data_IF_978912577288
#
_entry.id   IF_978912577288
#
_cell.length_a   1.000
_cell.length_b   1.000
_cell.length_c   1.000
_cell.angle_alpha   90.00
_cell.angle_beta   90.00
_cell.angle_gamma   90.00
#
_symmetry.space_group_name_H-M   'P 1'
#
loop_
_entity.id
_entity.type
_entity.pdbx_description
1 polymer ?
#
# COMPACT_ATOMS: atom_id res chain seq x y z
N UNK A 1 -0.96 0.73 3.16
CA UNK A 1 -1.52 2.47 2.69
C UNK A 1 -1.07 2.80 1.72
N UNK A 2 1.21 2.66 1.71
CA UNK A 2 1.68 3.79 0.43
C UNK A 2 1.03 3.00 -0.38
N UNK A 3 1.11 2.05 -0.75
CA UNK A 3 0.06 0.82 -1.92
C UNK A 3 -1.15 1.04 -2.58
N UNK A 4 -2.04 1.06 -1.71
CA UNK A 4 -3.45 1.54 -1.95
C UNK A 4 -3.58 3.41 -2.08
N UNK A 5 -2.84 3.49 -1.81
CA UNK A 5 -3.08 5.40 -1.73
C UNK A 5 -2.03 5.77 -3.48
N UNK A 6 -1.18 5.01 -3.77
CA UNK A 6 -0.07 5.51 -5.15
C UNK A 6 1.12 6.34 -4.86
N UNK A 7 0.99 5.92 -3.21
CA UNK A 7 2.15 7.29 -2.70
C UNK A 7 3.75 6.56 -2.85
N UNK A 8 4.36 7.35 -2.75
CA UNK A 8 6.32 6.91 -2.57
C UNK A 8 6.30 6.79 -0.96
N UNK A 9 7.35 5.95 -0.60
CA UNK A 9 7.28 6.36 1.03
C UNK A 9 8.52 7.61 0.83
N UNK A 10 8.10 8.14 2.69
CA UNK A 10 9.00 9.43 2.96
C UNK A 10 10.00 9.31 2.41
N UNK A 11 11.07 8.44 3.04
CA UNK A 11 12.72 8.25 2.35
C UNK A 11 13.17 8.52 1.02
N UNK A 12 11.90 7.44 -0.19
CA UNK A 12 12.12 7.98 -1.43
C UNK A 12 12.13 9.42 -2.16
N UNK A 13 10.99 9.95 -1.82
CA UNK A 13 10.48 11.24 -1.81
C UNK A 13 11.88 12.45 -1.60
N UNK A 14 12.21 12.56 -0.10
CA UNK A 14 13.78 12.82 -0.01
C UNK A 14 14.72 12.65 -0.65
N UNK A 15 15.32 11.61 -1.34
CA UNK A 15 15.82 11.10 -2.25
C UNK A 15 15.95 11.84 -3.04
N UNK A 16 14.47 11.48 -4.05
CA UNK A 16 14.45 11.86 -5.21
C UNK A 16 14.43 13.66 -5.34
N UNK A 17 14.04 14.24 -4.09
CA UNK A 17 14.32 16.08 -4.14
C UNK A 17 15.67 16.12 -3.87
N UNK A 18 16.76 15.38 -3.39
CA UNK A 18 18.03 15.52 -2.63
C UNK A 18 18.56 15.24 -4.46
N UNK A 19 18.61 14.20 -5.23
CA UNK A 19 19.44 13.90 -6.46
C UNK A 19 18.94 15.28 -7.81
N UNK A 20 17.85 15.21 -7.43
CA UNK A 20 17.00 16.35 -8.45
C UNK A 20 17.98 17.40 -8.15
N UNK A 21 18.04 18.12 -6.92
CA UNK A 21 18.64 19.34 -6.78
C UNK A 21 20.25 19.22 -6.94
N UNK A 22 20.54 18.05 -6.56
CA UNK A 22 22.21 18.03 -7.13
C UNK A 22 22.72 17.95 -7.69
N UNK A 23 21.77 17.17 -8.70
CA UNK A 23 22.30 16.77 -10.37
C UNK A 23 21.91 18.39 -10.94
N UNK A 24 20.99 19.38 -10.49
CA UNK A 24 20.57 20.80 -10.72
C UNK A 24 21.91 21.62 -10.61
N UNK A 25 23.12 21.49 -10.11
CA UNK A 25 23.73 21.87 -8.94
C UNK A 25 25.35 21.59 -10.13
N UNK A 26 25.39 20.17 -10.00
CA UNK A 26 26.07 19.77 -11.45
C UNK A 26 25.99 20.50 -12.66
N UNK A 27 24.95 20.44 -13.24
CA UNK A 27 25.25 20.60 -14.46
C UNK A 27 24.89 21.47 -14.72
N UNK A 28 24.18 22.91 -14.04
CA UNK A 28 24.07 24.38 -14.38
C UNK A 28 25.18 25.14 -13.73
N UNK A 29 26.33 24.50 -13.17
CA UNK A 29 27.51 25.23 -12.46
C UNK A 29 27.96 25.99 -14.03
N UNK A 30 27.82 26.89 -13.85
CA UNK A 30 28.25 28.01 -15.15
C UNK A 30 30.24 27.72 -14.79
N UNK A 31 31.04 27.37 -15.98
CA UNK A 31 32.23 27.61 -15.50
C UNK A 31 32.62 29.04 -15.60
N UNK A 32 33.70 29.25 -14.24
CA UNK A 32 34.03 30.05 -13.44
C UNK A 32 32.90 30.87 -12.67
N UNK A 33 31.87 30.13 -12.21
CA UNK A 33 31.13 30.95 -11.49
C UNK A 33 31.32 30.12 -9.77
N UNK A 34 30.99 30.58 -8.77
CA UNK A 34 30.97 30.76 -7.62
C UNK A 34 30.63 29.09 -6.96
N UNK A 35 29.76 28.99 -7.89
CA UNK A 35 29.32 27.16 -7.85
C UNK A 35 30.51 26.79 -8.01
N UNK A 36 30.94 26.45 -9.31
CA UNK A 36 32.09 26.27 -10.45
C UNK A 36 33.50 25.60 -9.67
N UNK A 37 33.39 26.94 -8.48
CA UNK A 37 35.00 26.82 -7.79
C UNK A 37 34.82 25.98 -6.57
N UNK A 38 33.45 25.78 -5.70
CA UNK A 38 32.84 25.09 -4.98
C UNK A 38 32.95 23.53 -5.14
N UNK A 39 32.52 23.13 -6.18
CA UNK A 39 32.76 21.74 -7.12
C UNK A 39 34.03 21.37 -7.20
N UNK A 40 34.65 22.58 -7.72
CA UNK A 40 36.27 22.18 -7.82
C UNK A 40 37.05 22.37 -6.62
N UNK A 41 36.72 22.48 -5.00
CA UNK A 41 37.49 22.51 -4.06
C UNK A 41 37.56 20.73 -3.69
N UNK A 42 39.05 20.38 -3.33
CA UNK A 42 39.34 19.55 -2.57
C UNK A 42 38.39 19.31 -1.66
N UNK A 43 37.60 20.27 -0.62
CA UNK A 43 37.07 19.82 0.27
C UNK A 43 35.84 18.81 0.01
N UNK A 44 35.70 17.60 0.54
CA UNK A 44 34.48 16.90 -0.05
C UNK A 44 33.44 16.95 1.55
N UNK A 45 32.42 17.99 0.85
CA UNK A 45 31.53 17.64 2.15
C UNK A 45 30.68 16.36 2.61
N UNK A 46 30.23 16.12 3.49
CA UNK A 46 29.83 14.99 4.79
C UNK A 46 28.05 15.05 3.41
N UNK A 47 27.46 15.99 3.14
CA UNK A 47 26.49 15.64 2.39
C UNK A 47 26.42 15.28 1.01
N UNK A 48 27.28 15.59 0.27
CA UNK A 48 28.05 14.91 -1.02
C UNK A 48 28.66 13.24 -1.02
N UNK A 49 29.20 12.77 0.19
CA UNK A 49 29.65 11.73 0.75
C UNK A 49 28.83 10.48 0.66
N UNK A 50 27.43 10.80 1.12
CA UNK A 50 26.18 10.28 1.63
C UNK A 50 25.57 10.26 0.05
N UNK A 51 25.41 11.79 -0.90
CA UNK A 51 25.21 11.19 -1.98
C UNK A 51 25.86 10.55 -2.91
N UNK A 52 27.19 10.55 -2.79
CA UNK A 52 27.72 9.69 -3.63
C UNK A 52 27.88 7.98 -3.68
N UNK A 53 27.69 7.71 -1.90
CA UNK A 53 27.54 6.31 -0.97
C UNK A 53 26.16 5.51 -1.80
N UNK A 54 24.94 6.92 -1.77
CA UNK A 54 23.43 6.49 -2.04
C UNK A 54 23.60 6.31 -3.55
N UNK A 55 24.17 6.81 -4.96
CA UNK A 55 24.28 6.41 -5.63
C UNK A 55 25.45 5.12 -6.09
N UNK A 56 26.40 4.89 -5.31
CA UNK A 56 26.73 3.44 -5.53
C UNK A 56 26.30 2.57 -5.02
N UNK A 57 25.32 2.63 -3.97
CA UNK A 57 24.48 1.54 -3.73
C UNK A 57 23.38 1.72 -4.77
N UNK A 58 22.84 2.84 -5.84
CA UNK A 58 21.52 2.44 -6.31
C UNK A 58 22.64 1.47 -7.96
N UNK A 59 23.80 1.43 -8.32
CA UNK A 59 24.17 0.71 -9.01
C UNK A 59 25.47 1.81 -9.82
N UNK A 60 24.66 3.27 -9.70
CA UNK A 60 25.59 4.04 -10.39
C UNK A 60 26.98 4.44 -10.39
N UNK A 61 28.09 4.25 -11.22
CA UNK A 61 28.85 5.42 -11.29
C UNK A 61 29.16 7.01 -11.54
N UNK A 62 30.01 7.53 -10.82
CA UNK A 62 30.03 8.83 -11.47
C UNK A 62 30.63 9.32 -13.41
N UNK A 63 31.61 8.45 -13.73
CA UNK A 63 31.79 8.84 -14.92
C UNK A 63 30.04 8.33 -16.21
N UNK A 64 29.53 7.46 -15.91
CA UNK A 64 28.28 7.00 -16.26
C UNK A 64 27.54 8.28 -15.93
N UNK A 65 27.55 8.74 -15.21
CA UNK A 65 26.28 10.05 -15.08
C UNK A 65 27.12 11.08 -15.77
N UNK A 66 28.27 11.56 -15.69
CA UNK A 66 28.36 12.65 -16.40
C UNK A 66 28.42 12.32 -18.15
N UNK A 67 28.48 11.53 -18.85
CA UNK A 67 27.83 11.55 -20.18
C UNK A 67 27.02 11.51 -20.99
N UNK A 68 26.14 11.95 -19.55
CA UNK A 68 24.61 11.76 -20.00
C UNK A 68 24.22 13.15 -19.98
N UNK A 69 23.31 13.55 -19.87
CA UNK A 69 22.92 15.10 -19.75
C UNK A 69 21.50 15.37 -18.69
N UNK A 70 21.46 16.59 -17.55
CA UNK A 70 21.02 16.77 -16.95
C UNK A 70 19.37 15.65 -16.93
N UNK A 71 18.64 15.45 -17.65
CA UNK A 71 17.77 15.46 -17.98
C UNK A 71 17.35 13.67 -18.18
N UNK A 72 18.35 13.26 -18.77
CA UNK A 72 18.27 11.48 -18.46
C UNK A 72 19.01 11.04 -17.46
N UNK A 73 19.99 12.02 -16.96
CA UNK A 73 20.89 11.30 -15.19
C UNK A 73 19.56 11.90 -14.38
N UNK A 74 18.98 12.64 -14.08
CA UNK A 74 17.64 12.51 -13.62
C UNK A 74 16.84 11.73 -13.52
N UNK A 75 16.22 11.36 -15.03
CA UNK A 75 15.79 9.94 -15.08
C UNK A 75 15.79 9.11 -14.61
N UNK A 76 17.16 8.20 -14.89
CA UNK A 76 17.58 7.24 -15.02
C UNK A 76 18.15 6.74 -13.17
N UNK A 77 18.44 7.81 -12.45
CA UNK A 77 18.39 7.97 -11.18
C UNK A 77 16.91 7.77 -10.40
N UNK A 78 16.31 8.48 -10.34
CA UNK A 78 14.84 8.32 -9.87
C UNK A 78 14.25 7.36 -10.47
N UNK A 79 13.94 6.87 -11.48
CA UNK A 79 13.62 5.54 -11.52
C UNK A 79 13.99 4.37 -10.67
N UNK A 80 15.23 4.36 -10.64
CA UNK A 80 15.92 3.49 -9.66
C UNK A 80 15.54 3.20 -8.28
N UNK A 81 15.29 4.88 -7.73
CA UNK A 81 15.20 5.27 -6.48
C UNK A 81 13.10 4.14 -6.50
N UNK A 82 12.68 5.02 -7.35
CA UNK A 82 11.19 4.48 -7.54
C UNK A 82 11.24 2.74 -7.51
N UNK A 83 11.60 2.20 -8.08
CA UNK A 83 11.91 0.20 -8.23
C UNK A 83 12.23 0.03 -7.02
N UNK A 84 13.24 0.60 -6.94
CA UNK A 84 13.63 -0.28 -5.18
C UNK A 84 12.77 0.18 -4.09
N UNK A 85 11.79 1.35 -4.01
CA UNK A 85 10.96 1.61 -2.97
C UNK A 85 9.87 0.83 -3.14
N UNK A 86 9.18 0.85 -4.51
CA UNK A 86 7.77 -0.44 -5.19
C UNK A 86 8.39 -1.40 -4.72
N UNK A 87 9.50 -1.78 -4.79
CA UNK A 87 10.03 -3.45 -4.47
C UNK A 87 9.72 -3.72 -2.76
N UNK A 88 10.32 -2.56 -2.42
CA UNK A 88 10.58 -2.95 -0.73
C UNK A 88 9.36 -2.76 -0.34
N UNK A 89 8.43 -1.67 -1.22
CA UNK A 89 6.90 -2.11 -0.55
C UNK A 89 6.10 -3.29 -0.54
N UNK A 90 6.27 -3.57 -1.71
CA UNK A 90 5.55 -4.96 -2.03
C UNK A 90 6.52 -6.22 -1.32
N UNK A 91 7.83 -5.93 -0.67
CA UNK A 91 7.99 -7.07 0.06
C UNK A 91 7.56 -7.05 1.88
N UNK A 92 6.75 -5.42 2.04
CA UNK A 92 6.11 -5.21 2.99
C UNK A 92 4.78 -5.51 2.93
N UNK A 93 4.43 -5.78 1.93
CA UNK A 93 2.85 -6.08 1.76
C UNK A 93 2.46 -7.50 2.09
N UNK A 94 2.74 -8.35 2.20
CA UNK A 94 2.68 -9.82 3.01
C UNK A 94 2.06 -10.22 4.25
N UNK A 95 2.40 -8.22 5.31
CA UNK A 95 2.50 -8.70 6.45
C UNK A 95 0.78 -8.60 7.32
N UNK A 96 0.69 -9.01 8.47
CA UNK A 96 -0.43 -9.71 9.21
C UNK A 96 -1.50 -8.37 8.74
N UNK A 97 -1.04 -6.85 8.76
CA UNK A 97 -2.15 -5.99 9.01
C UNK A 97 -2.28 -5.26 7.48
N UNK A 98 -1.87 -6.14 5.88
CA UNK A 98 -2.21 -5.44 4.68
C UNK A 98 -1.89 -6.86 4.06
N UNK A 99 -2.51 -8.06 4.28
CA UNK A 99 -2.32 -8.71 2.89
C UNK A 99 -2.98 -8.42 1.81
N UNK A 100 -1.82 -7.81 0.73
CA UNK A 100 -2.14 -7.22 -0.93
C UNK A 100 -2.54 -8.77 -1.63
N UNK A 101 -2.70 -10.02 -1.12
CA UNK A 101 -2.71 -11.21 -1.80
C UNK A 101 -4.30 -10.42 -2.22
N UNK A 102 -5.16 -9.47 -2.02
CA UNK A 102 -6.27 -8.96 -2.41
C UNK A 102 -5.96 -8.45 -3.47
N UNK A 103 -5.68 -8.96 -4.69
CA UNK A 103 -5.49 -8.43 -6.38
C UNK A 103 -4.58 -6.70 -6.55
N UNK A 104 -3.70 -6.31 -5.86
CA UNK A 104 -2.62 -5.36 -6.25
C UNK A 104 -1.89 -6.52 -7.44
N UNK A 105 -2.36 -7.66 -8.08
CA UNK A 105 -1.62 -7.89 -9.27
C UNK A 105 -1.23 -6.90 -10.25
N UNK A 106 -0.39 -6.14 -10.99
CA UNK A 106 0.02 -6.05 -11.62
C UNK A 106 -0.60 -4.47 -12.31
N UNK A 107 -0.79 -3.80 -11.22
CA UNK A 107 0.03 -2.54 -11.27
C UNK A 107 1.58 -1.86 -11.67
N UNK A 108 1.86 -1.90 -12.84
CA UNK A 108 2.71 -1.24 -13.61
C UNK A 108 2.78 0.27 -12.90
N UNK A 109 3.16 0.44 -11.65
CA UNK A 109 3.07 1.58 -11.46
C UNK A 109 2.24 2.05 -9.70
N UNK A 110 2.96 2.90 -9.28
CA UNK A 110 1.77 3.42 -8.09
C UNK A 110 1.12 4.30 -8.39
N UNK A 111 -0.14 3.62 -8.39
CA UNK A 111 -1.85 3.84 -8.79
C UNK A 111 -2.46 4.49 -7.64
N UNK A 112 -3.20 5.03 -7.42
CA UNK A 112 -3.96 5.10 -6.14
C UNK A 112 -5.32 4.11 -6.68
N UNK A 113 -5.89 3.47 -5.39
CA UNK A 113 -6.92 2.18 -6.10
C UNK A 113 -8.22 3.02 -6.26
N UNK A 114 -9.00 2.33 -7.24
CA UNK A 114 -10.09 2.95 -7.37
C UNK A 114 -11.23 2.67 -6.89
N UNK A 115 -11.21 2.09 -5.81
CA UNK A 115 -12.45 2.37 -4.57
C UNK A 115 -12.10 3.52 -4.42
N UNK A 116 -10.89 4.13 -3.87
CA UNK A 116 -10.96 5.63 -3.31
C UNK A 116 -11.21 6.74 -4.03
N UNK A 117 -11.97 6.17 -5.08
CA UNK A 117 -12.44 7.77 -5.93
C UNK A 117 -13.73 7.80 -6.21
N UNK A 118 -14.21 5.70 -6.78
CA UNK A 118 -15.20 5.74 -7.06
C UNK A 118 -16.28 5.51 -6.36
N UNK A 119 -16.00 4.80 -5.06
CA UNK A 119 -16.85 5.15 -4.03
C UNK A 119 -17.29 6.41 -3.35
N UNK A 120 -18.13 7.03 -3.78
CA UNK A 120 -18.21 8.47 -3.52
C UNK A 120 -18.92 8.49 -1.92
N UNK A 121 -19.69 7.29 -1.46
CA UNK A 121 -20.32 7.33 -0.12
C UNK A 121 -19.20 7.14 1.07
N UNK A 122 -18.70 8.32 1.61
CA UNK A 122 -17.38 8.32 2.92
C UNK A 122 -17.38 7.07 3.28
N UNK A 123 -18.77 6.89 3.91
CA UNK A 123 -18.77 5.86 5.29
C UNK A 123 -18.68 4.02 4.41
N UNK A 124 -19.34 4.23 3.30
CA UNK A 124 -18.71 2.77 2.47
C UNK A 124 -16.91 2.94 1.96
N UNK A 125 -16.31 3.92 1.38
CA UNK A 125 -15.13 3.63 1.52
C UNK A 125 -14.41 3.63 2.14
N UNK A 126 -14.72 3.87 3.80
CA UNK A 126 -14.00 3.48 5.55
C UNK A 126 -13.84 1.96 5.40
N UNK A 127 -15.45 1.76 5.48
CA UNK A 127 -15.47 0.31 5.59
C UNK A 127 -14.52 -0.84 4.88
N UNK A 128 -14.85 -0.15 3.47
CA UNK A 128 -13.85 -1.03 2.57
C UNK A 128 -12.18 -0.99 2.90
N UNK A 129 -12.05 -0.04 3.15
CA UNK A 129 -10.51 0.17 3.47
C UNK A 129 -9.84 -0.86 4.89
N UNK A 130 -11.16 -0.75 5.44
CA UNK A 130 -10.69 -1.76 6.99
C UNK A 130 -10.70 -2.51 6.56
N UNK A 131 -11.74 -3.49 5.79
CA UNK A 131 -11.63 -5.22 5.45
C UNK A 131 -10.33 -5.00 4.48
N UNK A 132 -9.88 -3.88 3.59
CA UNK A 132 -8.45 -4.54 2.47
C UNK A 132 -7.04 -4.58 3.96
N UNK A 133 -7.47 -3.54 4.70
CA UNK A 133 -6.27 -3.57 5.53
C UNK A 133 -6.50 -4.26 6.73
N UNK A 134 -6.97 -4.87 6.83
CA UNK A 134 -7.30 -6.25 7.67
C UNK A 134 -7.73 -5.45 9.25
N UNK A 135 -8.32 -4.51 9.28
CA UNK A 135 -8.19 -3.60 10.72
C UNK A 135 -10.02 -3.43 11.23
N UNK A 136 -10.71 -4.38 10.41
CA UNK A 136 -11.75 -4.17 11.02
C UNK A 136 -11.74 -4.76 12.39
N UNK A 137 -13.44 -3.89 13.05
CA UNK A 137 -13.28 -3.79 14.37
C UNK A 137 -14.02 -5.35 14.89
N UNK A 138 -12.91 -6.08 15.59
CA UNK A 138 -13.18 -7.41 15.75
C UNK A 138 -12.14 -7.99 16.54
N UNK A 139 -11.97 -9.16 17.33
CA UNK A 139 -11.54 -9.73 18.79
C UNK A 139 -9.71 -9.55 17.51
N UNK A 140 -10.08 -10.29 16.57
CA UNK A 140 -8.76 -9.93 15.63
C UNK A 140 -7.59 -8.70 15.48
N UNK A 141 -8.76 -7.38 15.89
CA UNK A 141 -8.01 -6.86 15.76
C UNK A 141 -7.93 -6.17 17.62
N UNK A 142 -8.79 -6.17 18.05
CA UNK A 142 -8.53 -6.36 19.47
C UNK A 142 -7.24 -6.83 20.55
N UNK A 143 -7.34 -7.97 19.43
CA UNK A 143 -6.04 -9.18 19.82
C UNK A 143 -4.50 -8.35 20.03
N UNK A 144 -4.45 -7.64 18.75
CA UNK A 144 -3.65 -7.04 18.21
C UNK A 144 -3.07 -6.19 19.08
N UNK A 145 -3.85 -4.92 19.46
CA UNK A 145 -3.61 -4.22 20.92
C UNK A 145 -3.03 -4.69 22.04
N UNK A 146 -3.94 -5.99 22.37
CA UNK A 146 -3.48 -6.59 23.38
C UNK A 146 -2.50 -7.43 23.55
N UNK A 147 -1.60 -7.64 22.44
CA UNK A 147 -0.75 -8.52 22.30
C UNK A 147 -1.10 -9.66 22.24
N UNK A 148 -1.82 -10.48 22.44
CA UNK A 148 -2.66 -12.07 21.89
C UNK A 148 -2.72 -12.73 21.52
N UNK A 149 -1.92 -14.19 21.44
CA UNK A 149 -1.83 -15.12 20.77
C UNK A 149 -3.09 -15.05 19.59
N UNK A 150 -2.40 -15.10 18.39
CA UNK A 150 -3.61 -15.19 17.03
C UNK A 150 -4.52 -16.27 17.09
N UNK A 151 -4.40 -17.19 17.84
CA UNK A 151 -5.34 -18.18 17.85
C UNK A 151 -6.31 -17.76 19.09
N UNK A 152 -5.67 -17.15 19.89
CA UNK A 152 -7.09 -16.51 21.36
C UNK A 152 -7.96 -14.90 20.89
N UNK A 153 -7.82 -14.58 19.25
CA UNK A 153 -7.90 -14.04 18.93
C UNK A 153 -9.63 -14.40 17.94
N UNK A 154 -10.16 -14.92 19.21
CA UNK A 154 -11.92 -16.02 18.15
C UNK A 154 -13.03 -14.85 18.17
N UNK A 155 -13.26 -15.15 17.15
CA UNK A 155 -14.78 -14.65 16.76
C UNK A 155 -16.05 -14.92 18.30
N UNK A 156 -17.03 -14.01 18.61
CA UNK A 156 -17.86 -13.81 19.76
C UNK A 156 -18.68 -15.09 18.82
N UNK A 157 -18.42 -15.29 17.87
CA UNK A 157 -19.68 -16.41 17.10
C UNK A 157 -19.23 -17.85 17.81
N UNK A 158 -20.39 -19.00 17.62
CA UNK A 158 -20.26 -20.19 18.14
C UNK A 158 -19.43 -21.09 17.89
N UNK A 159 -18.38 -20.71 16.77
CA UNK A 159 -17.52 -21.35 16.16
C UNK A 159 -15.93 -21.42 16.63
N UNK A 160 -15.64 -21.00 17.56
CA UNK A 160 -14.46 -20.87 18.11
C UNK A 160 -13.28 -20.52 17.18
N UNK A 161 -13.54 -19.97 15.58
CA UNK A 161 -12.73 -19.32 14.89
C UNK A 161 -12.01 -18.04 14.84
N UNK A 162 -10.94 -17.87 14.52
CA UNK A 162 -10.47 -16.65 14.47
C UNK A 162 -11.14 -15.65 13.62
N UNK A 163 -11.40 -14.44 13.70
CA UNK A 163 -12.41 -13.18 13.50
C UNK A 163 -11.44 -13.17 11.88
N UNK A 164 -11.01 -13.26 11.34
CA UNK A 164 -10.09 -12.83 9.78
C UNK A 164 -11.28 -11.98 9.38
N UNK A 165 -11.27 -11.17 8.20
CA UNK A 165 -11.75 -10.91 7.14
C UNK A 165 -12.53 -11.54 6.64
N UNK A 166 -12.16 -12.64 6.03
CA UNK A 166 -12.18 -14.00 5.60
C UNK A 166 -13.77 -15.14 6.59
N UNK A 167 -13.57 -14.97 7.61
CA UNK A 167 -14.41 -15.28 8.04
C UNK A 167 -15.79 -14.84 8.46
N UNK A 168 -15.62 -13.59 8.44
CA UNK A 168 -16.55 -12.27 8.56
C UNK A 168 -17.27 -12.56 7.02
N UNK A 169 -16.73 -12.70 6.12
CA UNK A 169 -17.27 -12.56 4.56
C UNK A 169 -17.91 -13.59 4.38
N UNK A 170 -17.49 -14.56 4.97
CA UNK A 170 -17.72 -15.95 4.21
C UNK A 170 -18.77 -17.24 5.04
N UNK A 171 -17.89 -17.10 6.11
CA UNK A 171 -18.56 -18.34 7.23
C UNK A 171 -19.32 -17.64 8.83
N UNK A 172 -18.62 -16.55 8.87
CA UNK A 172 -19.18 -16.04 10.39
C UNK A 172 -21.05 -15.96 10.64
N UNK A 173 -21.47 -16.79 11.42
CA UNK A 173 -22.65 -16.58 11.73
C UNK A 173 -23.90 -15.22 11.94
N UNK A 174 -23.06 -14.77 12.40
CA UNK A 174 -23.21 -13.08 13.49
C UNK A 174 -23.75 -12.16 11.82
N UNK A 175 -22.78 -12.84 10.64
CA UNK A 175 -23.12 -11.31 9.73
C UNK A 175 -24.01 -12.10 8.57
N UNK A 176 -24.75 -13.65 8.53
CA UNK A 176 -25.31 -14.13 7.76
C UNK A 176 -26.32 -13.37 6.81
N UNK A 177 -27.15 -12.93 7.57
CA UNK A 177 -28.01 -11.89 7.02
C UNK A 177 -27.87 -10.81 5.63
N UNK A 178 -26.63 -10.04 6.30
CA UNK A 178 -26.10 -9.15 5.66
C UNK A 178 -25.26 -9.82 4.56
N UNK A 179 -24.92 -11.27 4.28
CA UNK A 179 -24.01 -12.10 3.45
C UNK A 179 -25.04 -12.56 2.73
N UNK A 180 -26.16 -12.88 3.10
CA UNK A 180 -27.20 -13.02 1.78
C UNK A 180 -27.41 -12.14 1.25
N UNK A 181 -27.92 -10.98 1.58
CA UNK A 181 -28.12 -9.90 0.60
C UNK A 181 -26.91 -9.51 -0.03
N UNK A 182 -25.41 -9.65 0.02
CA UNK A 182 -24.45 -9.24 -0.69
C UNK A 182 -24.20 -10.40 -1.70
N UNK A 183 -24.85 -11.87 -1.94
CA UNK A 183 -24.41 -12.65 -2.60
C UNK A 183 -25.74 -12.63 -3.22
N UNK A 184 -26.71 -12.18 -2.84
CA UNK A 184 -27.86 -12.48 -3.92
C UNK A 184 -27.88 -10.79 -4.99
N UNK A 185 -27.29 -9.84 -4.24
CA UNK A 185 -26.94 -8.59 -5.02
C UNK A 185 -25.68 -8.99 -5.84
N UNK A 186 -24.95 -9.69 -5.41
CA UNK A 186 -23.89 -10.00 -6.76
C UNK A 186 -24.22 -10.92 -7.77
N UNK A 187 -25.24 -11.77 -7.40
CA UNK A 187 -25.92 -12.77 -8.90
C UNK A 187 -24.63 -13.76 -8.89
N UNK A 188 -23.78 -14.30 -7.67
CA UNK A 188 -23.10 -14.95 -7.95
C UNK A 188 -23.30 -16.36 -7.30
N UNK A 189 -22.72 -17.49 -7.97
CA UNK A 189 -22.80 -18.54 -7.63
C UNK A 189 -21.73 -19.12 -6.86
N UNK A 190 -21.80 -19.48 -5.56
CA UNK A 190 -20.12 -19.91 -4.54
C UNK A 190 -19.93 -21.00 -4.90
N UNK A 191 -20.58 -22.09 -6.11
CA UNK A 191 -19.66 -23.55 -5.98
C UNK A 191 -18.62 -23.28 -6.59
N UNK A 192 -18.04 -24.07 -6.23
CA UNK A 192 -16.10 -24.59 -6.74
C UNK A 192 -15.39 -23.68 -6.56
N UNK A 193 -15.49 -22.06 -5.53
CA UNK A 193 -14.89 -21.27 -5.30
C UNK A 193 -14.16 -21.62 -3.81
N UNK A 194 -12.70 -21.78 -3.65
CA UNK A 194 -11.95 -21.61 -2.44
C UNK A 194 -12.45 -19.98 -1.58
N UNK A 195 -12.47 -20.32 -0.22
CA UNK A 195 -12.33 -19.27 0.85
C UNK A 195 -11.61 -17.97 0.11
N UNK A 196 -10.21 -18.03 -0.09
CA UNK A 196 -9.46 -17.04 -0.43
C UNK A 196 -9.69 -16.57 -1.46
N UNK A 197 -9.84 -17.66 -2.77
CA UNK A 197 -10.47 -16.52 -3.63
C UNK A 197 -11.56 -15.69 -4.01
N UNK A 198 -12.44 -16.01 -2.98
CA UNK A 198 -13.95 -15.26 -2.86
C UNK A 198 -13.39 -13.80 -2.01
N UNK A 199 -12.33 -13.89 -1.49
CA UNK A 199 -12.33 -12.71 -0.75
C UNK A 199 -11.45 -11.54 -1.25
N UNK A 200 -10.25 -12.56 -2.19
CA UNK A 200 -9.46 -11.90 -3.51
C UNK A 200 -10.31 -10.78 -4.39
N UNK A 201 -11.35 -12.06 -4.60
CA UNK A 201 -12.45 -11.34 -5.76
C UNK A 201 -13.43 -10.31 -4.93
N UNK A 202 -13.76 -10.26 -3.99
CA UNK A 202 -14.38 -9.45 -2.88
C UNK A 202 -13.83 -7.95 -3.01
N UNK A 203 -12.40 -8.46 -2.31
CA UNK A 203 -11.65 -7.08 -2.17
C UNK A 203 -10.98 -6.94 -3.65
N UNK A 204 -11.25 -7.32 -4.46
CA UNK A 204 -10.42 -7.35 -5.02
C UNK A 204 -10.08 -6.00 -6.76
N UNK A 205 -11.15 -4.99 -5.80
CA UNK A 205 -11.81 -3.49 -6.66
C UNK A 205 -11.08 -3.21 -8.24
N UNK A 206 -11.88 -4.52 -9.04
CA UNK A 206 -11.87 -5.10 -9.98
C UNK A 206 -12.92 -4.01 -11.08
N UNK A 207 -14.33 -4.43 -9.91
CA UNK A 207 -15.72 -3.83 -10.42
C UNK A 207 -16.20 -2.62 -9.75
N UNK A 208 -16.59 -1.72 -9.63
CA UNK A 208 -17.35 -0.78 -9.10
C UNK A 208 -18.83 -1.36 -8.25
N UNK A 209 -19.27 -2.22 -9.37
CA UNK A 209 -20.44 -2.32 -8.71
C UNK A 209 -20.27 -3.82 -7.78
N UNK A 210 -19.13 -4.29 -7.48
CA UNK A 210 -19.04 -5.15 -6.70
C UNK A 210 -18.40 -5.10 -5.38
N UNK A 211 -17.33 -4.13 -5.72
CA UNK A 211 -16.74 -3.63 -4.67
C UNK A 211 -17.67 -2.41 -3.89
N UNK A 212 -18.57 -2.03 -4.60
CA UNK A 212 -19.88 -1.33 -4.24
C UNK A 212 -20.90 -1.96 -3.01
N UNK A 213 -21.36 -3.32 -3.10
CA UNK A 213 -22.36 -4.40 -2.50
C UNK A 213 -21.24 -5.20 -1.21
N UNK A 214 -19.75 -4.65 -1.73
CA UNK A 214 -19.08 -5.73 -0.83
C UNK A 214 -18.50 -4.23 0.74
N UNK A 215 -19.12 -3.19 -0.06
CA UNK A 215 -18.75 -1.89 0.94
C UNK A 215 -20.03 -2.11 1.82
N UNK A 216 -20.98 -1.96 1.45
CA UNK A 216 -22.35 -1.96 2.33
C UNK A 216 -21.87 -2.97 2.92
N UNK A 217 -21.96 -4.69 2.78
CA UNK A 217 -21.85 -5.77 3.60
C UNK A 217 -21.01 -5.28 5.07
N UNK A 218 -19.57 -4.69 4.44
CA UNK A 218 -18.58 -4.28 5.62
C UNK A 218 -19.03 -3.26 5.92
N UNK A 219 -20.04 -2.25 6.10
CA UNK A 219 -20.44 -1.24 6.76
C UNK A 219 -21.38 -1.83 7.47
N UNK A 220 -22.07 -2.68 7.28
CA UNK A 220 -23.36 -3.45 8.26
C UNK A 220 -22.26 -4.30 9.56
N UNK A 221 -21.50 -5.27 8.89
CA UNK A 221 -20.58 -5.81 10.06
C UNK A 221 -19.93 -4.81 10.78
N UNK A 222 -19.53 -3.64 10.39
CA UNK A 222 -18.79 -2.39 11.37
C UNK A 222 -19.63 -2.53 12.57
N UNK A 223 -21.18 -2.05 11.79
CA UNK A 223 -22.16 -1.16 12.97
C UNK A 223 -22.77 -2.69 13.71
N UNK A 224 -22.65 -3.79 13.45
CA UNK A 224 -23.01 -5.15 14.21
C UNK A 224 -22.01 -5.17 15.49
N UNK A 225 -20.64 -4.80 15.02
CA UNK A 225 -19.53 -5.50 15.84
C UNK A 225 -19.64 -3.86 17.09
N UNK A 226 -19.44 -2.80 16.51
CA UNK A 226 -19.89 -1.34 17.16
C UNK A 226 -20.95 -1.70 18.40
N UNK A 227 -22.14 -2.21 18.00
CA UNK A 227 -22.74 -2.45 19.04
C UNK A 227 -22.81 -3.30 20.13
N UNK A 228 -21.52 -4.45 19.71
CA UNK A 228 -21.26 -5.26 20.44
C UNK A 228 -20.35 -4.81 21.70
N UNK A 229 -19.27 -4.03 21.37
CA UNK A 229 -18.59 -2.95 21.94
C UNK A 229 -18.79 -2.05 22.97
N UNK A 230 -20.05 -1.51 22.93
CA UNK A 230 -20.40 -0.10 22.97
C UNK A 230 -21.07 -0.44 24.85
#
# INVERSE_FOLDING_TARGET
MYLELGIRSVECMAWISAFKWWFRMLFLAVPGSYLSLVFADSHTSRWEKELSKKLHLLGFTGDALGDCGLKDAQFRVVQRLVDIDLQYLRSRANKTCSPLIFSHSNNYGLRMASYLYTLTIPKYRRAFSLARFNVLPSALLSGRFKKLLLSERLCPCDRAEVETVEHVLIHCPIYNTARIQLWSSIGFDLSGFNANNLVVYCLGDKSSYITAQVSKFFLRAVTVRGEQFS
#
